data_IF_097105494525
#
_entry.id   IF_097105494525
#
_cell.length_a   1.000
_cell.length_b   1.000
_cell.length_c   1.000
_cell.angle_alpha   90.00
_cell.angle_beta   90.00
_cell.angle_gamma   90.00
#
_symmetry.space_group_name_H-M   'P 1'
#
loop_
_entity.id
_entity.type
_entity.pdbx_description
1 polymer ?
#
# COMPACT_ATOMS: atom_id res chain seq x y z
N UNK A 1 -3.22 -38.97 0.76
CA UNK A 1 -4.48 -38.72 1.36
C UNK A 1 -5.65 -37.84 1.06
N UNK A 2 -5.49 -35.99 1.47
CA UNK A 2 -5.45 -35.70 0.76
C UNK A 2 -6.29 -35.29 -0.98
N UNK A 3 -5.65 -36.16 -1.49
CA UNK A 3 -5.86 -35.92 -3.31
C UNK A 3 -7.24 -37.47 -3.25
N UNK A 4 -7.15 -37.60 -2.41
CA UNK A 4 -8.09 -39.23 -2.55
C UNK A 4 -9.86 -38.57 -2.05
N UNK A 5 -9.12 -37.95 -0.67
CA UNK A 5 -10.68 -37.37 -0.58
C UNK A 5 -11.40 -36.39 -1.45
N UNK A 6 -10.38 -34.99 -1.79
CA UNK A 6 -10.89 -34.49 -2.84
C UNK A 6 -11.39 -35.12 -3.80
N UNK A 7 -10.69 -36.00 -4.69
CA UNK A 7 -11.93 -36.95 -5.66
C UNK A 7 -12.64 -37.85 -5.28
N UNK A 8 -13.07 -37.77 -3.85
CA UNK A 8 -14.14 -38.86 -3.48
C UNK A 8 -15.38 -38.01 -3.27
N UNK A 9 -15.54 -36.94 -2.83
CA UNK A 9 -16.53 -35.24 -2.71
C UNK A 9 -16.88 -35.80 -1.05
N UNK A 10 -16.01 -36.83 -0.58
CA UNK A 10 -16.51 -37.12 1.17
C UNK A 10 -15.40 -35.73 2.29
N UNK A 11 -16.60 -34.74 2.52
CA UNK A 11 -15.90 -33.35 3.26
C UNK A 11 -15.80 -33.90 4.57
N UNK A 12 -16.62 -34.77 5.09
CA UNK A 12 -16.31 -35.24 6.29
C UNK A 12 -15.20 -35.55 6.64
N UNK A 13 -14.53 -36.75 6.03
CA UNK A 13 -13.16 -37.29 6.07
C UNK A 13 -12.07 -35.97 6.00
N UNK A 14 -12.37 -35.48 4.39
CA UNK A 14 -11.51 -34.06 4.34
C UNK A 14 -11.14 -33.01 5.39
N UNK A 15 -12.12 -33.10 6.56
CA UNK A 15 -12.39 -32.00 7.25
C UNK A 15 -11.49 -33.44 8.54
N UNK A 16 -11.98 -34.29 8.52
CA UNK A 16 -11.21 -34.98 9.60
C UNK A 16 -9.79 -35.13 9.91
N UNK A 17 -9.22 -35.25 8.26
CA UNK A 17 -7.86 -35.18 8.66
C UNK A 17 -7.27 -33.58 8.41
N UNK A 18 -7.67 -32.54 8.51
CA UNK A 18 -7.41 -31.32 8.92
C UNK A 18 -7.59 -30.56 10.34
N UNK A 19 -8.74 -31.73 11.01
CA UNK A 19 -8.62 -31.63 12.58
C UNK A 19 -7.84 -31.84 13.62
N UNK A 20 -6.80 -32.94 12.67
CA UNK A 20 -5.39 -33.36 13.85
C UNK A 20 -4.56 -32.29 13.67
N UNK A 21 -4.83 -31.22 13.73
CA UNK A 21 -3.80 -29.79 13.59
C UNK A 21 -4.42 -28.87 13.66
N UNK A 22 -4.75 -28.07 14.32
CA UNK A 22 -5.50 -26.65 14.95
C UNK A 22 -4.33 -25.92 15.32
N UNK A 23 -3.36 -26.15 15.21
CA UNK A 23 -2.68 -25.15 15.92
C UNK A 23 -2.09 -23.60 15.79
N UNK A 24 -2.77 -23.47 14.51
CA UNK A 24 -3.14 -22.06 14.18
C UNK A 24 -4.04 -21.72 13.50
N UNK A 25 -4.85 -19.83 13.34
CA UNK A 25 -6.08 -19.47 12.99
C UNK A 25 -5.98 -20.31 11.47
N UNK A 26 -4.97 -20.52 10.79
CA UNK A 26 -5.08 -20.87 9.22
C UNK A 26 -5.76 -22.01 9.16
N UNK A 27 -5.65 -23.22 10.07
CA UNK A 27 -6.52 -24.98 10.02
C UNK A 27 -7.94 -24.82 9.88
N UNK A 28 -8.02 -23.24 11.22
CA UNK A 28 -10.08 -23.19 11.05
C UNK A 28 -10.47 -22.62 9.99
N UNK A 29 -9.25 -21.60 9.55
CA UNK A 29 -10.04 -21.02 7.76
C UNK A 29 -10.07 -21.89 7.35
N UNK A 30 -8.91 -23.30 6.76
CA UNK A 30 -9.20 -24.06 5.72
C UNK A 30 -10.23 -25.16 5.87
N UNK A 31 -10.50 -25.60 7.00
CA UNK A 31 -12.00 -26.61 7.24
C UNK A 31 -12.81 -25.21 6.59
N UNK A 32 -13.54 -23.96 7.58
CA UNK A 32 -14.29 -23.16 6.76
C UNK A 32 -14.39 -23.22 5.80
N UNK A 33 -13.02 -23.17 4.93
CA UNK A 33 -13.33 -22.90 2.86
C UNK A 33 -13.83 -24.46 2.44
N UNK A 34 -13.35 -25.44 3.02
CA UNK A 34 -14.66 -26.85 2.07
C UNK A 34 -15.45 -27.07 2.58
N UNK A 35 -15.97 -26.50 4.28
CA UNK A 35 -17.32 -26.26 4.15
C UNK A 35 -18.45 -25.29 3.42
N UNK A 36 -17.79 -24.64 2.88
CA UNK A 36 -17.94 -23.24 2.16
C UNK A 36 -18.50 -23.67 0.74
N UNK A 37 -17.10 -24.23 0.12
CA UNK A 37 -17.00 -25.00 -1.54
C UNK A 37 -18.35 -26.31 -1.47
N UNK A 38 -18.28 -27.03 -0.15
CA UNK A 38 -19.40 -27.79 -0.35
C UNK A 38 -20.91 -27.52 0.10
N UNK A 39 -21.17 -26.09 0.05
CA UNK A 39 -22.22 -25.38 -0.03
C UNK A 39 -22.54 -25.31 1.57
N UNK A 40 -22.19 -26.50 2.71
CA UNK A 40 -22.88 -26.49 4.24
C UNK A 40 -22.07 -24.96 5.26
N UNK A 41 -22.99 -24.34 4.87
CA UNK A 41 -22.16 -22.74 5.21
C UNK A 41 -22.33 -22.51 6.58
N UNK A 42 -23.65 -23.12 6.99
CA UNK A 42 -23.60 -23.03 9.00
C UNK A 42 -22.17 -23.78 9.37
N UNK A 43 -21.91 -25.17 9.04
CA UNK A 43 -20.55 -25.41 9.46
C UNK A 43 -19.38 -24.61 9.08
N UNK A 44 -19.32 -24.16 8.22
CA UNK A 44 -17.89 -23.39 7.75
C UNK A 44 -18.24 -21.78 8.59
N UNK A 45 -19.28 -21.36 9.08
CA UNK A 45 -19.62 -20.12 10.14
C UNK A 45 -18.71 -20.95 11.35
N UNK A 46 -19.48 -21.84 11.89
CA UNK A 46 -19.21 -22.17 13.16
C UNK A 46 -17.44 -22.45 13.41
N UNK A 47 -17.00 -23.13 12.14
CA UNK A 47 -15.31 -23.27 12.12
C UNK A 47 -14.72 -21.84 12.40
N UNK A 48 -15.25 -20.78 11.60
CA UNK A 48 -14.69 -19.84 11.31
C UNK A 48 -14.85 -19.03 12.85
N UNK A 49 -15.66 -19.38 13.04
CA UNK A 49 -15.95 -18.22 14.98
C UNK A 49 -15.01 -19.16 15.65
N UNK A 50 -14.89 -20.40 15.77
CA UNK A 50 -13.89 -21.50 16.58
C UNK A 50 -12.74 -20.70 16.56
N UNK A 51 -12.44 -20.34 15.01
CA UNK A 51 -10.70 -20.07 15.11
C UNK A 51 -10.77 -18.68 15.42
N UNK A 52 -11.24 -17.54 15.64
CA UNK A 52 -11.34 -16.37 16.39
C UNK A 52 -11.21 -16.52 17.38
N UNK A 53 -11.94 -17.77 18.23
CA UNK A 53 -12.33 -17.59 19.57
C UNK A 53 -11.26 -18.42 19.97
N UNK A 54 -10.16 -19.17 19.47
CA UNK A 54 -9.42 -19.95 19.97
C UNK A 54 -7.96 -18.79 19.63
N UNK A 55 -8.19 -18.33 18.79
CA UNK A 55 -6.88 -17.16 18.75
C UNK A 55 -7.43 -15.65 18.72
N UNK A 56 -7.59 -15.57 19.59
CA UNK A 56 -7.87 -13.90 19.79
C UNK A 56 -6.89 -12.68 19.40
N UNK A 57 -6.04 -13.39 19.80
CA UNK A 57 -4.41 -11.94 19.56
C UNK A 57 -3.71 -12.88 18.57
N UNK A 58 -3.62 -13.61 17.92
CA UNK A 58 -2.84 -13.88 16.58
C UNK A 58 -3.66 -14.26 15.50
N UNK A 59 -4.75 -14.02 15.63
CA UNK A 59 -5.79 -14.36 14.29
C UNK A 59 -5.27 -14.10 13.01
N UNK A 60 -5.64 -14.79 12.05
CA UNK A 60 -4.95 -14.89 10.74
C UNK A 60 -6.09 -13.43 10.23
N UNK A 61 -5.66 -12.83 9.57
CA UNK A 61 -6.23 -11.98 8.83
C UNK A 61 -7.66 -12.65 7.60
N UNK A 62 -7.52 -13.35 7.05
CA UNK A 62 -8.17 -14.09 5.98
C UNK A 62 -8.81 -14.94 6.76
N UNK A 63 -9.07 -15.40 8.26
CA UNK A 63 -10.18 -15.83 8.90
C UNK A 63 -11.31 -15.07 8.99
N UNK A 64 -10.92 -13.51 9.80
CA UNK A 64 -11.22 -12.45 10.08
C UNK A 64 -12.32 -11.75 8.67
N UNK A 65 -11.72 -11.82 7.55
CA UNK A 65 -11.90 -11.53 6.21
C UNK A 65 -13.35 -12.77 5.60
N UNK A 66 -12.90 -13.65 5.95
CA UNK A 66 -13.88 -14.93 5.34
C UNK A 66 -15.10 -14.72 6.56
N UNK A 67 -14.86 -14.32 7.65
CA UNK A 67 -15.93 -14.48 8.85
C UNK A 67 -16.95 -12.88 8.79
N UNK A 68 -16.20 -12.05 8.37
CA UNK A 68 -16.94 -10.79 7.94
C UNK A 68 -17.93 -10.74 6.50
N UNK A 69 -16.98 -11.49 5.40
CA UNK A 69 -18.69 -12.03 4.11
C UNK A 69 -19.46 -12.76 4.63
N UNK A 70 -19.19 -13.83 5.87
CA UNK A 70 -20.33 -14.27 6.37
C UNK A 70 -21.46 -13.82 6.56
N UNK A 71 -20.84 -13.07 7.62
CA UNK A 71 -21.40 -11.99 8.50
C UNK A 71 -22.32 -11.10 7.79
N UNK A 72 -21.72 -10.33 7.22
CA UNK A 72 -22.79 -9.91 6.07
C UNK A 72 -23.66 -10.79 5.28
N UNK A 73 -23.46 -11.68 4.74
CA UNK A 73 -24.92 -12.58 4.34
C UNK A 73 -26.02 -12.82 5.30
N UNK A 74 -25.28 -12.68 6.58
CA UNK A 74 -26.14 -12.90 7.43
C UNK A 74 -26.93 -11.76 8.07
N UNK A 75 -26.85 -10.56 7.45
CA UNK A 75 -27.01 -8.86 7.94
C UNK A 75 -26.89 -8.77 9.29
N UNK A 76 -25.66 -9.17 9.46
CA UNK A 76 -24.89 -8.81 10.80
C UNK A 76 -23.55 -8.04 10.66
N UNK A 77 -24.03 -6.38 9.88
CA UNK A 77 -22.81 -5.78 9.52
C UNK A 77 -21.94 -5.08 9.93
N UNK A 78 -22.07 -4.93 11.38
CA UNK A 78 -21.72 -4.57 12.57
C UNK A 78 -20.44 -5.40 12.64
N UNK A 79 -20.64 -6.44 12.87
CA UNK A 79 -19.62 -7.25 13.34
C UNK A 79 -18.87 -7.81 12.25
N UNK A 80 -18.55 -8.19 11.41
CA UNK A 80 -18.17 -7.22 10.06
C UNK A 80 -17.56 -6.78 9.57
N UNK A 81 -17.75 -5.31 9.92
CA UNK A 81 -17.25 -4.37 10.66
C UNK A 81 -15.50 -4.42 11.53
N UNK A 82 -16.24 -4.77 12.70
CA UNK A 82 -15.18 -4.86 13.43
C UNK A 82 -14.21 -5.86 13.31
N UNK A 83 -14.26 -6.68 12.22
CA UNK A 83 -13.58 -7.79 12.05
C UNK A 83 -12.78 -7.37 11.33
N UNK A 84 -12.93 -6.16 10.14
CA UNK A 84 -12.34 -5.81 8.82
C UNK A 84 -11.44 -4.41 9.77
N UNK A 85 -11.90 -3.99 10.62
CA UNK A 85 -11.51 -2.84 11.53
C UNK A 85 -10.42 -3.53 12.13
N UNK A 86 -10.30 -4.69 12.74
CA UNK A 86 -9.32 -5.02 13.69
C UNK A 86 -8.13 -5.92 12.34
N UNK A 87 -8.60 -6.04 11.72
CA UNK A 87 -7.04 -6.06 10.64
C UNK A 87 -6.65 -5.05 10.03
N UNK A 88 -7.18 -3.60 9.96
CA UNK A 88 -6.52 -2.68 9.62
C UNK A 88 -5.94 -1.93 10.52
N UNK A 89 -6.41 -2.18 11.84
CA UNK A 89 -5.41 -1.87 13.22
C UNK A 89 -4.40 -2.87 13.38
N UNK A 90 -4.45 -4.18 12.99
CA UNK A 90 -3.12 -5.09 13.40
C UNK A 90 -1.84 -4.95 12.09
N UNK A 91 -2.63 -4.17 10.71
CA UNK A 91 -1.44 -4.19 9.84
C UNK A 91 -2.43 -3.22 8.76
N UNK A 92 -1.76 -1.71 9.07
CA UNK A 92 -2.06 -0.42 8.16
C UNK A 92 -1.03 -0.70 6.86
N UNK A 93 -2.20 -0.69 5.89
CA UNK A 93 -2.04 -0.70 4.55
C UNK A 93 -3.23 -0.28 3.73
N UNK A 94 -2.82 -0.75 2.58
CA UNK A 94 -3.77 -0.28 1.62
C UNK A 94 -5.25 -0.74 1.54
N UNK A 95 -5.03 -2.29 1.60
CA UNK A 95 -5.35 -3.32 1.19
C UNK A 95 -6.40 -3.82 1.87
N UNK A 96 -6.30 -3.84 3.51
CA UNK A 96 -7.39 -3.11 4.38
C UNK A 96 -7.56 -1.51 4.36
N UNK A 97 -7.27 -1.29 4.10
CA UNK A 97 -7.89 0.53 3.74
C UNK A 97 -10.02 0.14 2.93
N UNK A 98 -9.12 -0.65 1.59
CA UNK A 98 -9.72 -0.92 0.45
C UNK A 98 -11.50 -1.40 0.77
N UNK A 99 -10.91 -2.77 1.69
CA UNK A 99 -11.57 -3.92 2.19
C UNK A 99 -12.53 -2.73 3.48
N UNK A 100 -11.75 -2.51 3.83
CA UNK A 100 -13.10 -1.74 5.04
C UNK A 100 -13.50 -0.74 4.19
N UNK A 101 -13.33 0.08 3.72
CA UNK A 101 -14.28 1.00 2.89
C UNK A 101 -15.38 -0.16 2.25
N UNK A 102 -15.06 -1.22 1.69
CA UNK A 102 -16.00 -1.84 0.81
C UNK A 102 -17.17 -2.82 1.89
N UNK A 103 -16.74 -2.71 3.20
CA UNK A 103 -17.70 -3.31 3.99
C UNK A 103 -18.96 -1.91 4.50
N UNK A 104 -17.75 -0.89 4.45
CA UNK A 104 -18.55 0.42 5.15
C UNK A 104 -19.72 1.19 4.25
N UNK A 105 -19.32 1.02 3.08
CA UNK A 105 -20.50 1.06 1.58
C UNK A 105 -21.62 0.66 2.24
N UNK A 106 -21.94 -0.25 2.32
CA UNK A 106 -22.56 -1.25 2.43
C UNK A 106 -23.47 -1.12 3.75
N UNK A 107 -22.76 -0.05 4.71
CA UNK A 107 -23.57 -0.16 5.96
C UNK A 107 -23.98 1.70 5.63
N UNK A 108 -23.23 2.26 4.57
CA UNK A 108 -23.43 3.72 4.67
C UNK A 108 -22.87 4.72 6.18
N UNK A 109 -21.89 3.81 6.37
CA UNK A 109 -20.97 4.56 7.50
C UNK A 109 -19.52 4.77 7.19
N UNK A 110 -19.46 5.02 5.97
CA UNK A 110 -17.93 5.07 5.06
C UNK A 110 -17.12 6.45 6.09
N UNK A 111 -18.33 7.84 5.90
CA UNK A 111 -17.29 8.86 5.72
C UNK A 111 -16.85 8.85 7.65
N UNK A 112 -17.74 7.70 8.46
CA UNK A 112 -17.30 7.88 10.01
C UNK A 112 -16.02 6.79 9.92
N UNK A 113 -16.45 5.95 9.58
CA UNK A 113 -14.87 5.09 9.44
C UNK A 113 -13.85 5.40 8.30
N UNK A 114 -13.73 6.28 7.63
CA UNK A 114 -12.52 6.58 6.76
C UNK A 114 -12.03 7.79 7.94
N UNK A 115 -12.62 8.61 8.65
CA UNK A 115 -12.13 9.37 9.25
C UNK A 115 -11.32 8.91 10.76
N UNK A 116 -12.20 7.75 10.86
CA UNK A 116 -11.40 7.18 11.98
C UNK A 116 -10.25 6.56 11.64
N UNK A 117 -10.04 5.86 10.19
CA UNK A 117 -8.99 5.20 9.51
C UNK A 117 -7.40 6.13 9.93
N UNK A 118 -7.84 7.56 8.87
CA UNK A 118 -7.21 8.49 8.83
C UNK A 118 -6.90 9.20 9.99
N UNK A 119 -7.49 8.63 11.12
CA UNK A 119 -7.07 9.27 12.15
C UNK A 119 -6.04 8.43 13.32
N UNK A 120 -6.08 7.16 13.09
CA UNK A 120 -5.63 6.05 12.91
C UNK A 120 -4.19 6.04 12.62
N UNK A 121 -3.99 6.13 11.02
CA UNK A 121 -2.43 6.46 10.51
C UNK A 121 -1.99 7.62 11.19
N UNK A 122 -2.51 8.51 11.40
CA UNK A 122 -1.73 10.10 11.75
C UNK A 122 -1.53 10.14 13.19
N UNK A 123 -2.02 9.00 14.23
CA UNK A 123 -1.64 8.69 15.83
C UNK A 123 -0.53 7.53 15.10
N UNK A 124 -0.37 6.73 14.16
CA UNK A 124 0.28 5.65 14.42
C UNK A 124 2.22 6.49 13.81
N UNK A 125 1.91 7.57 13.22
CA UNK A 125 2.92 8.18 12.37
C UNK A 125 3.41 9.19 13.43
N UNK A 126 2.73 9.61 14.45
CA UNK A 126 3.06 10.84 15.36
C UNK A 126 3.33 10.15 16.86
N UNK A 127 3.14 9.14 16.73
CA UNK A 127 3.87 7.69 18.09
C UNK A 127 4.72 7.08 18.05
N UNK A 128 5.13 7.05 16.56
CA UNK A 128 6.37 5.74 16.70
C UNK A 128 7.31 6.84 16.06
N UNK A 129 8.33 6.92 16.69
CA UNK A 129 9.57 7.63 16.57
C UNK A 129 10.41 6.65 15.20
N UNK A 130 10.84 7.58 14.33
CA UNK A 130 11.64 6.67 13.00
C UNK A 130 13.20 6.38 14.43
N UNK A 131 13.44 6.96 15.53
CA UNK A 131 14.76 6.35 16.22
C UNK A 131 14.31 5.13 17.17
N UNK A 132 13.04 4.65 16.76
CA UNK A 132 12.47 3.26 18.05
C UNK A 132 13.05 2.01 16.77
N UNK A 133 12.53 2.08 15.71
CA UNK A 133 13.02 0.84 14.52
C UNK A 133 13.96 1.59 13.74
N UNK A 134 15.01 1.50 13.81
CA UNK A 134 15.89 1.63 12.37
C UNK A 134 15.89 0.98 11.16
N UNK A 135 15.39 -0.64 11.71
CA UNK A 135 15.03 -1.54 10.07
C UNK A 135 13.75 -1.74 10.31
N UNK A 136 12.76 -1.23 10.55
CA UNK A 136 11.01 -1.33 10.87
C UNK A 136 10.83 -0.77 9.21
N UNK A 137 9.83 -1.05 8.23
CA UNK A 137 9.35 -0.50 7.30
C UNK A 137 8.70 0.30 8.06
N UNK A 138 8.86 1.86 7.77
CA UNK A 138 8.23 2.74 8.41
C UNK A 138 7.38 3.53 7.14
N UNK A 139 6.01 3.28 7.37
CA UNK A 139 4.72 3.25 5.88
C UNK A 139 4.97 4.98 6.26
N UNK A 140 5.24 5.57 7.08
CA UNK A 140 4.43 7.23 7.56
C UNK A 140 3.74 7.79 6.89
N UNK A 141 3.81 8.91 5.78
CA UNK A 141 2.76 9.60 5.39
C UNK A 141 2.68 8.74 3.71
N UNK A 142 3.37 7.80 3.38
CA UNK A 142 3.17 6.68 2.59
C UNK A 142 2.14 6.46 2.57
N UNK A 143 1.44 6.03 3.28
CA UNK A 143 0.42 5.16 3.25
C UNK A 143 -1.00 5.99 3.29
N UNK A 144 -0.66 7.34 3.74
CA UNK A 144 -1.43 8.41 3.68
C UNK A 144 -1.83 9.02 2.17
N UNK A 145 -0.38 8.89 1.47
CA UNK A 145 -0.94 9.18 -0.25
C UNK A 145 -1.22 8.48 -0.66
N UNK A 146 -0.41 7.09 -0.49
CA UNK A 146 -1.60 5.88 -1.25
C UNK A 146 -2.94 5.94 -1.33
N UNK A 147 -3.18 6.38 -0.06
CA UNK A 147 -4.78 5.90 0.45
C UNK A 147 -5.67 7.23 -0.51
N UNK A 148 -4.87 8.51 -0.38
CA UNK A 148 -5.24 9.56 -1.30
C UNK A 148 -5.33 9.73 -3.07
N UNK A 149 -4.23 9.40 -3.32
CA UNK A 149 -4.18 9.03 -4.02
C UNK A 149 -5.34 7.66 -4.64
N UNK A 150 -5.59 6.67 -4.28
CA UNK A 150 -6.44 5.55 -4.51
C UNK A 150 -8.38 6.53 -4.64
N UNK A 151 -8.11 7.13 -3.36
CA UNK A 151 -9.67 8.17 -3.58
C UNK A 151 -9.59 9.35 -4.55
N UNK A 152 -8.76 9.04 -5.19
CA UNK A 152 -8.47 10.36 -6.40
C UNK A 152 -8.16 11.89 -5.74
N UNK A 153 -8.25 12.20 -4.59
CA UNK A 153 -7.90 13.27 -3.88
C UNK A 153 -6.33 13.40 -4.35
N UNK A 154 -6.16 14.42 -5.10
CA UNK A 154 -4.64 14.94 -5.60
C UNK A 154 -4.34 15.71 -4.89
N UNK A 155 -4.85 16.43 -4.21
CA UNK A 155 -4.37 17.90 -3.29
C UNK A 155 -4.28 17.26 -1.41
N UNK A 156 -4.76 16.85 -1.22
CA UNK A 156 -4.92 15.98 -0.13
C UNK A 156 -3.32 14.94 0.07
N UNK A 157 -2.91 14.18 -0.93
CA UNK A 157 -2.31 13.28 -1.24
C UNK A 157 -0.79 14.36 -1.83
N UNK A 158 -0.57 15.32 -2.05
CA UNK A 158 0.39 16.29 -1.68
C UNK A 158 0.78 16.99 -1.09
N UNK A 159 0.07 16.96 0.10
CA UNK A 159 -0.26 18.25 1.33
C UNK A 159 0.39 16.91 2.51
N UNK A 160 0.13 15.91 2.17
CA UNK A 160 0.76 14.98 3.06
C UNK A 160 2.13 14.30 2.36
N UNK A 161 2.37 14.43 1.54
CA UNK A 161 3.55 14.25 0.82
C UNK A 161 4.37 15.34 1.56
N UNK A 162 4.28 16.56 1.57
CA UNK A 162 5.15 17.82 1.64
C UNK A 162 5.06 18.01 3.54
N UNK A 163 3.88 17.34 4.15
CA UNK A 163 4.50 17.40 5.52
C UNK A 163 5.28 16.37 5.92
N UNK A 164 5.46 15.32 5.39
CA UNK A 164 5.95 14.24 5.64
C UNK A 164 6.68 13.45 5.08
N UNK A 165 7.73 12.44 5.28
CA UNK A 165 8.73 11.77 4.60
C UNK A 165 7.95 10.70 3.98
N UNK A 166 7.87 10.92 2.33
CA UNK A 166 7.21 9.57 1.75
C UNK A 166 8.18 8.99 0.81
N UNK A 167 7.89 7.87 0.23
CA UNK A 167 8.98 7.04 -0.06
C UNK A 167 9.61 7.60 -1.91
N UNK A 168 10.74 7.24 -1.97
CA UNK A 168 11.28 7.99 -3.41
C UNK A 168 9.81 7.94 -4.61
N UNK A 169 9.16 6.63 -4.80
CA UNK A 169 8.22 5.98 -5.86
C UNK A 169 7.08 6.61 -5.76
N UNK A 170 7.12 7.29 -4.64
CA UNK A 170 5.53 7.38 -4.38
C UNK A 170 5.73 9.39 -4.91
N UNK A 171 6.68 9.69 -4.68
CA UNK A 171 6.83 11.21 -4.88
C UNK A 171 7.03 11.33 -6.71
N UNK A 172 7.60 10.47 -7.09
CA UNK A 172 8.10 10.20 -8.61
C UNK A 172 6.18 10.15 -9.19
N UNK A 173 5.38 9.06 -8.81
CA UNK A 173 3.99 8.90 -8.95
C UNK A 173 2.99 10.17 -8.59
N UNK A 174 3.38 10.88 -7.57
CA UNK A 174 2.79 12.13 -7.84
C UNK A 174 3.10 13.63 -8.28
N UNK A 175 4.60 13.64 -8.50
CA UNK A 175 4.83 14.60 -9.82
C UNK A 175 3.98 14.14 -10.79
N UNK A 176 4.54 12.80 -11.28
CA UNK A 176 3.92 12.51 -12.80
C UNK A 176 2.11 12.89 -12.90
N UNK A 177 1.51 12.67 -11.99
CA UNK A 177 0.15 13.19 -11.77
C UNK A 177 0.23 14.80 -11.56
N UNK A 178 0.97 15.09 -11.18
CA UNK A 178 0.48 17.07 -11.26
C UNK A 178 1.53 17.58 -12.57
N UNK A 179 2.34 16.59 -13.22
CA UNK A 179 2.88 17.44 -14.82
C UNK A 179 1.84 18.35 -15.31
N UNK A 180 0.27 17.56 -15.42
CA UNK A 180 -0.66 18.40 -16.01
C UNK A 180 -0.73 19.71 -15.86
N UNK A 181 -1.41 19.93 -14.32
CA UNK A 181 -2.18 21.17 -14.13
C UNK A 181 -0.93 21.65 -12.84
N UNK A 182 0.23 21.31 -12.61
CA UNK A 182 0.70 22.05 -11.86
C UNK A 182 2.27 21.84 -12.50
N UNK A 183 3.39 21.92 -13.45
CA UNK A 183 4.41 21.30 -13.95
C UNK A 183 5.31 21.63 -13.27
N UNK A 184 5.39 22.84 -12.87
CA UNK A 184 6.73 23.26 -11.68
C UNK A 184 6.95 22.56 -10.28
N UNK A 185 5.85 22.32 -9.97
CA UNK A 185 5.70 21.83 -8.79
C UNK A 185 6.14 20.15 -9.00
N UNK A 186 6.06 19.45 -10.09
CA UNK A 186 6.49 18.33 -10.61
C UNK A 186 7.78 18.95 -10.81
N UNK A 187 8.28 19.33 -11.40
CA UNK A 187 9.52 19.79 -11.55
C UNK A 187 10.71 19.77 -10.20
N UNK A 188 10.03 20.59 -9.07
CA UNK A 188 10.72 20.65 -8.60
C UNK A 188 11.11 19.12 -7.67
N UNK A 189 10.20 18.55 -7.33
CA UNK A 189 10.29 16.95 -6.67
C UNK A 189 11.32 16.31 -7.46
N UNK A 190 11.18 16.15 -8.74
CA UNK A 190 12.31 15.36 -10.08
C UNK A 190 13.92 16.10 -9.64
N UNK A 191 13.58 17.43 -9.28
CA UNK A 191 15.37 17.87 -8.97
C UNK A 191 15.73 17.71 -7.71
N UNK A 192 14.83 17.49 -6.61
CA UNK A 192 15.14 16.85 -5.32
C UNK A 192 15.44 15.63 -5.52
N UNK A 193 14.77 14.68 -5.91
CA UNK A 193 15.17 13.44 -6.59
C UNK A 193 16.29 13.35 -6.88
N UNK A 194 17.18 13.97 -8.30
CA UNK A 194 18.22 13.84 -8.58
C UNK A 194 19.08 13.60 -7.76
N UNK A 195 19.54 14.73 -6.75
CA UNK A 195 20.60 14.77 -6.58
C UNK A 195 21.38 13.59 -5.85
N UNK A 196 19.97 12.99 -4.49
CA UNK A 196 20.17 11.67 -3.74
C UNK A 196 20.39 10.39 -4.80
N UNK A 197 19.89 10.24 -5.94
CA UNK A 197 19.93 9.20 -6.81
C UNK A 197 21.58 9.26 -7.77
N UNK A 198 21.91 10.62 -8.16
CA UNK A 198 23.27 10.86 -8.71
C UNK A 198 24.44 10.34 -7.45
N UNK A 199 24.28 10.48 -6.38
CA UNK A 199 25.30 9.79 -5.39
C UNK A 199 24.72 8.55 -5.00
N UNK A 200 24.38 7.89 -5.36
CA UNK A 200 24.26 6.23 -4.95
C UNK A 200 25.46 5.65 -6.06
N UNK A 201 26.17 6.29 -7.07
CA UNK A 201 26.89 6.05 -7.79
C UNK A 201 27.19 4.97 -8.26
N UNK A 202 25.87 4.61 -8.70
CA UNK A 202 25.92 3.08 -9.70
C UNK A 202 25.27 3.44 -11.06
N UNK A 203 25.03 2.61 -12.18
CA UNK A 203 24.98 2.78 -13.38
C UNK A 203 23.31 3.23 -13.73
N UNK A 204 22.47 2.25 -13.11
CA UNK A 204 21.19 2.63 -12.80
C UNK A 204 20.63 3.70 -12.64
N UNK A 205 21.47 4.04 -11.27
CA UNK A 205 20.86 5.47 -10.49
C UNK A 205 21.41 6.42 -11.78
N UNK A 206 22.24 6.39 -12.17
CA UNK A 206 22.38 7.43 -13.71
C UNK A 206 21.72 7.43 -14.75
N UNK A 207 20.93 6.36 -15.00
CA UNK A 207 19.91 6.19 -15.97
C UNK A 207 18.69 7.04 -15.10
N UNK A 208 18.33 6.72 -14.04
CA UNK A 208 16.78 7.08 -13.50
C UNK A 208 16.89 8.63 -13.09
N UNK A 209 18.31 8.76 -12.58
CA UNK A 209 18.18 10.29 -12.56
C UNK A 209 18.40 11.02 -14.15
N UNK A 210 19.08 10.23 -15.05
CA UNK A 210 18.90 11.24 -16.37
C UNK A 210 17.30 11.41 -17.12
N UNK A 211 16.56 9.61 -17.02
CA UNK A 211 15.04 9.97 -17.24
C UNK A 211 14.15 10.89 -16.51
N UNK A 212 14.59 10.94 -15.01
CA UNK A 212 13.65 12.15 -14.36
C UNK A 212 14.47 13.95 -14.90
N UNK A 213 15.51 13.61 -15.64
CA UNK A 213 15.96 15.05 -16.37
C UNK A 213 15.26 15.21 -17.32
N UNK A 214 15.01 14.27 -18.46
CA UNK A 214 14.49 14.62 -19.46
C UNK A 214 13.31 14.60 -18.91
N UNK A 215 12.40 14.40 -17.85
CA UNK A 215 10.83 14.87 -18.00
C UNK A 215 11.02 16.02 -17.47
N UNK A 216 12.01 16.74 -16.34
CA UNK A 216 11.95 18.36 -16.45
C UNK A 216 12.47 19.05 -17.70
N UNK A 217 13.10 18.66 -18.68
CA UNK A 217 13.25 19.05 -20.06
C UNK A 217 11.92 19.14 -20.90
N UNK A 218 10.70 18.28 -20.73
CA UNK A 218 9.77 18.27 -21.49
C UNK A 218 8.94 19.32 -20.99
N UNK A 219 8.76 19.25 -19.34
CA UNK A 219 8.17 20.18 -18.92
C UNK A 219 8.47 21.68 -18.98
N UNK A 220 9.90 21.77 -18.46
CA UNK A 220 10.09 23.42 -19.08
C UNK A 220 10.35 23.82 -20.73
N UNK A 221 10.56 23.03 -21.33
CA UNK A 221 9.96 23.19 -22.61
C UNK A 221 8.85 23.76 -23.21
N UNK A 222 7.47 22.81 -22.25
CA UNK A 222 5.92 23.26 -22.77
C UNK A 222 5.75 24.64 -21.89
N UNK A 223 6.43 25.35 -21.03
CA UNK A 223 6.44 26.34 -20.47
C UNK A 223 7.22 27.55 -21.07
N UNK A 224 7.88 27.15 -22.32
CA UNK A 224 8.98 28.59 -22.61
C UNK A 224 9.84 28.94 -21.73
N UNK A 225 10.64 27.81 -21.22
CA UNK A 225 11.36 28.18 -19.86
C UNK A 225 12.85 27.26 -20.24
N UNK A 226 13.27 27.26 -21.69
CA UNK A 226 14.61 26.35 -21.73
C UNK A 226 15.55 27.32 -21.64
N UNK A 227 15.64 28.51 -21.52
CA UNK A 227 16.67 28.61 -20.73
C UNK A 227 16.85 28.35 -19.39
N UNK A 228 15.75 28.56 -18.32
CA UNK A 228 15.83 27.99 -17.12
C UNK A 228 16.45 26.43 -16.88
N UNK A 229 15.99 25.72 -18.31
CA UNK A 229 16.53 24.91 -18.31
C UNK A 229 17.89 24.51 -18.84
N UNK A 230 18.83 24.99 -19.56
CA UNK A 230 20.08 25.33 -19.54
C UNK A 230 20.97 25.78 -18.77
N UNK A 231 20.62 26.58 -17.89
CA UNK A 231 21.25 27.44 -16.47
C UNK A 231 21.02 25.43 -15.71
N UNK A 232 19.78 24.96 -15.35
CA UNK A 232 20.02 24.00 -13.94
C UNK A 232 20.50 22.59 -15.18
N UNK A 233 21.28 22.90 -16.07
CA UNK A 233 21.92 21.46 -16.83
C UNK A 233 23.25 21.97 -16.75
N UNK A 234 23.75 23.24 -16.42
CA UNK A 234 25.15 23.82 -16.44
C UNK A 234 24.99 23.68 -14.84
N UNK A 235 24.86 23.86 -13.88
CA UNK A 235 24.70 23.71 -12.92
C UNK A 235 24.83 21.75 -12.30
N UNK A 236 24.50 21.08 -12.86
CA UNK A 236 24.40 19.28 -12.72
C UNK A 236 25.99 19.57 -13.53
N UNK A 237 26.28 19.61 -14.61
CA UNK A 237 27.49 19.42 -15.03
C UNK A 237 29.26 20.15 -14.27
N UNK A 238 28.50 21.29 -13.45
CA UNK A 238 29.67 21.75 -12.32
C UNK A 238 29.81 20.66 -11.26
N UNK A 239 28.39 21.00 -10.68
CA UNK A 239 28.46 19.79 -9.58
C UNK A 239 29.26 18.21 -9.62
N UNK A 240 28.60 17.54 -10.80
CA UNK A 240 28.87 16.47 -11.20
C UNK A 240 30.01 16.30 -12.15
N UNK A 241 30.91 16.93 -12.28
CA UNK A 241 31.91 17.01 -13.20
C UNK A 241 32.79 15.56 -13.07
N UNK A 242 33.33 14.96 -11.49
CA UNK A 242 34.06 14.01 -11.67
C UNK A 242 33.45 12.57 -12.19
N UNK A 243 32.09 12.73 -12.80
CA UNK A 243 31.32 11.34 -12.35
C UNK A 243 31.16 11.65 -13.84
N UNK A 244 31.98 10.79 -14.52
CA UNK A 244 32.20 10.58 -15.89
C UNK A 244 31.26 9.71 -16.73
N UNK A 245 30.49 9.03 -16.23
CA UNK A 245 29.28 8.24 -16.86
C UNK A 245 28.35 8.73 -16.82
N UNK A 246 27.80 9.71 -15.64
CA UNK A 246 26.34 10.45 -15.65
C UNK A 246 26.85 11.80 -17.02
N UNK A 247 28.30 12.16 -16.77
CA UNK A 247 28.30 13.30 -17.57
C UNK A 247 27.78 12.65 -19.33
N UNK A 248 28.87 11.53 -19.53
CA UNK A 248 28.26 11.21 -21.16
C UNK A 248 26.88 10.69 -21.30
N UNK A 249 26.06 10.56 -19.94
CA UNK A 249 24.40 10.82 -20.12
C UNK A 249 23.94 11.90 -20.22
N UNK A 250 24.45 13.19 -19.63
CA UNK A 250 24.03 14.60 -19.72
C UNK A 250 24.33 15.24 -20.92
N UNK A 251 25.48 14.55 -21.75
CA UNK A 251 26.13 15.06 -23.01
C UNK A 251 24.62 14.94 -24.24
N UNK A 252 24.13 13.69 -24.14
CA UNK A 252 22.96 13.30 -24.92
C UNK A 252 21.43 13.66 -24.44
N UNK A 253 21.79 15.04 -23.87
CA UNK A 253 20.57 15.79 -23.33
C UNK A 253 20.60 17.14 -24.50
N UNK A 254 20.24 17.58 -25.41
CA UNK A 254 20.15 18.42 -26.03
C UNK A 254 19.41 19.70 -26.08
#
# INVERSE_FOLDING_TARGET
METLAELSGDVEELVNIKKHDLSHAYHYLKIAEIYKEAGKKEKALEWAEAGIKAFPQRTDSRLREFLANEYHRRKRPEEALNLVWKNFEDNLCLDQYQKLKLQAEKTAQWPQWREKAIALIRNDIATKNRRDNPWGFFPGHSLLVEIFLWEKNMEAAWQEAKDGDCSKQLWIRLAALREENYPMDAVSVYKRIVEPTVKQTNNQAYEEAFNLIKKIQALWHRLDKDAAFANYLAELRLKYKAKRNFMVLLSKIK
#
